data_IF_660921432739
#
_entry.id   IF_660921432739
#
_cell.length_a   1.000
_cell.length_b   1.000
_cell.length_c   1.000
_cell.angle_alpha   90.00
_cell.angle_beta   90.00
_cell.angle_gamma   90.00
#
_symmetry.space_group_name_H-M   'P 1'
#
loop_
_entity.id
_entity.type
_entity.pdbx_description
1 polymer ?
#
# COMPACT_ATOMS: atom_id res chain seq x y z
N UNK A 1 -4.61 -20.69 -25.75
CA UNK A 1 -5.08 -21.38 -26.34
C UNK A 1 -6.29 -20.14 -26.54
N UNK A 2 -6.78 -19.39 -27.35
CA UNK A 2 -7.49 -18.62 -27.10
C UNK A 2 -8.99 -19.43 -27.96
N UNK A 3 -9.38 -19.45 -26.93
CA UNK A 3 -11.26 -19.67 -27.75
C UNK A 3 -12.25 -18.91 -27.74
N UNK A 4 -12.38 -18.24 -29.18
CA UNK A 4 -13.58 -17.26 -29.22
C UNK A 4 -14.08 -17.93 -29.74
N UNK A 5 -15.89 -17.89 -29.14
CA UNK A 5 -16.82 -18.25 -29.52
C UNK A 5 -18.35 -17.09 -29.90
N UNK A 6 -18.31 -17.46 -31.25
CA UNK A 6 -19.79 -16.48 -31.77
C UNK A 6 -21.24 -16.99 -31.25
N UNK A 7 -22.40 -16.37 -30.86
CA UNK A 7 -23.54 -16.24 -31.28
C UNK A 7 -24.22 -17.70 -30.68
N UNK A 8 -25.71 -17.32 -30.00
CA UNK A 8 -26.37 -16.43 -30.82
C UNK A 8 -27.13 -15.33 -29.65
N UNK A 9 -27.95 -14.18 -30.27
CA UNK A 9 -28.77 -13.78 -29.82
C UNK A 9 -30.44 -14.59 -29.24
N UNK A 10 -30.29 -13.86 -27.89
CA UNK A 10 -31.85 -14.11 -27.29
C UNK A 10 -32.29 -13.45 -26.37
N UNK A 11 -33.04 -12.76 -26.05
CA UNK A 11 -33.31 -11.82 -25.23
C UNK A 11 -33.73 -12.91 -23.73
N UNK A 12 -33.54 -11.62 -22.91
CA UNK A 12 -33.59 -12.52 -21.20
C UNK A 12 -32.99 -11.15 -20.46
N UNK A 13 -33.85 -10.69 -19.77
CA UNK A 13 -34.06 -9.79 -18.87
C UNK A 13 -33.28 -10.02 -17.09
N UNK A 14 -32.06 -9.97 -16.67
CA UNK A 14 -31.75 -10.76 -15.84
C UNK A 14 -31.12 -9.52 -15.01
N UNK A 15 -31.23 -8.80 -13.44
CA UNK A 15 -30.93 -7.96 -12.86
C UNK A 15 -29.10 -8.50 -12.69
N UNK A 16 -28.31 -8.63 -12.98
CA UNK A 16 -26.89 -8.72 -12.58
C UNK A 16 -26.05 -7.38 -12.83
N UNK A 17 -26.11 -6.88 -11.67
CA UNK A 17 -25.08 -5.80 -11.30
C UNK A 17 -23.77 -6.45 -11.15
N UNK A 18 -23.33 -6.51 -12.10
CA UNK A 18 -21.59 -6.32 -12.29
C UNK A 18 -21.02 -5.64 -11.56
N UNK A 19 -20.95 -6.13 -10.62
CA UNK A 19 -19.94 -5.10 -9.96
C UNK A 19 -18.49 -5.43 -10.41
N UNK A 20 -18.03 -4.53 -11.28
CA UNK A 20 -17.01 -4.19 -11.57
C UNK A 20 -16.03 -4.96 -10.82
N UNK A 21 -14.91 -5.69 -11.84
CA UNK A 21 -14.12 -6.53 -10.86
C UNK A 21 -13.13 -5.12 -10.24
N UNK A 22 -12.78 -3.82 -10.51
CA UNK A 22 -12.13 -2.90 -10.16
C UNK A 22 -13.28 -2.37 -8.95
N UNK A 23 -13.72 -2.67 -8.53
CA UNK A 23 -15.52 -2.42 -7.15
C UNK A 23 -15.00 -2.97 -6.32
N UNK A 24 -14.20 -4.10 -6.50
CA UNK A 24 -14.14 -4.37 -5.17
C UNK A 24 -12.92 -4.47 -4.76
N UNK A 25 -12.21 -4.46 -3.21
CA UNK A 25 -11.78 -3.73 -2.70
C UNK A 25 -10.41 -3.95 -2.65
N UNK A 26 -10.65 -5.47 -2.30
CA UNK A 26 -8.93 -6.47 -2.58
C UNK A 26 -8.96 -6.05 -3.90
N UNK A 27 -9.28 -6.17 -5.05
CA UNK A 27 -9.01 -5.90 -6.20
C UNK A 27 -8.34 -4.82 -6.65
N UNK A 28 -8.76 -3.78 -5.89
CA UNK A 28 -8.41 -2.06 -5.75
C UNK A 28 -6.83 -1.83 -5.03
N UNK A 29 -6.15 -2.87 -4.50
CA UNK A 29 -5.06 -3.27 -3.67
C UNK A 29 -3.97 -3.73 -4.39
N UNK A 30 -4.67 -4.67 -5.61
CA UNK A 30 -3.90 -5.25 -6.56
C UNK A 30 -3.41 -3.97 -8.02
N UNK A 31 -4.05 -2.73 -7.86
CA UNK A 31 -3.88 -2.09 -8.79
C UNK A 31 -3.19 -1.04 -8.28
N UNK A 32 -3.10 -0.31 -7.18
CA UNK A 32 -1.96 0.64 -6.95
C UNK A 32 -1.76 0.33 -5.31
N UNK A 33 -0.09 0.39 -4.86
CA UNK A 33 0.11 0.20 -3.18
C UNK A 33 -0.49 1.24 -2.52
N UNK A 34 -0.95 2.52 -2.89
CA UNK A 34 -1.47 3.43 -2.46
C UNK A 34 -3.02 3.39 -2.04
N UNK A 35 -3.71 2.73 -2.78
CA UNK A 35 -4.93 1.93 -2.33
C UNK A 35 -4.81 1.12 -1.45
N UNK A 36 -3.68 -0.18 -1.55
CA UNK A 36 -3.25 -0.95 -0.47
C UNK A 36 -3.07 -0.05 0.78
N UNK A 37 -2.95 0.48 0.78
CA UNK A 37 -2.22 1.24 2.20
C UNK A 37 -2.73 2.30 2.60
N UNK A 38 -4.18 2.79 1.86
CA UNK A 38 -4.86 3.88 2.07
C UNK A 38 -6.17 3.60 2.79
N UNK A 39 -6.47 1.88 2.59
CA UNK A 39 -7.09 0.92 2.82
C UNK A 39 -7.44 0.74 4.65
N UNK A 40 -7.70 0.54 5.62
CA UNK A 40 -7.07 0.44 6.77
C UNK A 40 -7.45 -1.30 6.96
N UNK A 41 -7.87 -2.05 6.04
CA UNK A 41 -8.03 -3.45 6.57
C UNK A 41 -7.26 -3.74 5.44
N UNK A 42 -7.08 -3.01 3.98
CA UNK A 42 -5.60 -3.73 3.01
C UNK A 42 -4.40 -3.39 4.15
N UNK A 43 -4.34 -2.18 4.63
CA UNK A 43 -2.98 -1.69 6.03
C UNK A 43 -2.74 -2.86 6.59
N UNK A 44 -3.88 -3.37 7.76
CA UNK A 44 -4.02 -4.36 8.51
C UNK A 44 -3.86 -5.38 7.89
N UNK A 45 -3.84 -6.23 7.25
CA UNK A 45 -3.35 -7.52 6.25
C UNK A 45 -2.03 -7.26 6.11
N UNK A 46 -1.27 -6.30 4.92
CA UNK A 46 0.21 -5.82 4.80
C UNK A 46 0.55 -6.04 5.55
N UNK A 47 0.64 -5.43 7.00
CA UNK A 47 1.12 -5.55 7.99
C UNK A 47 1.37 -6.72 8.27
N UNK A 48 0.37 -7.59 8.42
CA UNK A 48 0.64 -8.54 9.03
C UNK A 48 1.68 -9.84 8.27
N UNK A 49 1.43 -9.58 7.25
CA UNK A 49 1.92 -10.59 6.05
C UNK A 49 3.74 -10.12 6.31
N UNK A 50 3.83 -8.83 6.19
CA UNK A 50 4.78 -8.27 6.33
C UNK A 50 5.95 -8.56 7.81
N UNK A 51 5.07 -8.83 8.87
CA UNK A 51 5.39 -9.50 9.77
C UNK A 51 5.68 -10.43 9.78
N UNK A 52 5.08 -11.76 9.21
CA UNK A 52 5.38 -13.10 8.66
C UNK A 52 6.83 -13.62 7.99
N UNK A 53 6.72 -11.94 7.30
CA UNK A 53 8.02 -12.21 6.72
C UNK A 53 9.30 -11.56 6.87
N UNK A 54 9.22 -11.43 8.21
CA UNK A 54 10.14 -10.81 9.26
C UNK A 54 10.88 -9.45 8.50
N UNK A 55 9.87 -8.14 7.59
CA UNK A 55 10.08 -7.13 7.07
C UNK A 55 9.01 -6.04 7.37
N UNK A 56 8.13 -6.03 8.33
CA UNK A 56 6.96 -4.87 9.30
C UNK A 56 8.14 -3.56 9.00
N UNK A 57 9.88 -3.69 9.46
CA UNK A 57 10.53 -2.51 9.67
C UNK A 57 10.46 -1.63 7.94
N UNK A 58 10.10 -2.27 6.73
CA UNK A 58 10.23 -2.02 5.83
C UNK A 58 8.66 -0.77 5.54
N UNK A 59 7.71 -1.45 5.74
CA UNK A 59 6.98 -0.29 6.33
C UNK A 59 6.52 0.64 7.24
N UNK A 60 7.36 0.68 8.27
CA UNK A 60 7.66 1.58 9.08
C UNK A 60 8.21 2.64 9.17
N UNK A 61 9.49 2.11 7.88
CA UNK A 61 10.32 2.88 7.23
C UNK A 61 9.91 3.87 6.10
N UNK A 62 9.20 3.22 5.50
CA UNK A 62 8.09 4.31 4.30
C UNK A 62 7.46 4.99 4.89
N UNK A 63 6.34 4.83 6.04
CA UNK A 63 5.88 5.61 7.35
C UNK A 63 6.09 6.66 7.39
N UNK A 64 7.42 6.25 7.68
CA UNK A 64 8.53 7.94 8.52
C UNK A 64 8.92 8.83 6.88
N UNK A 65 9.39 8.19 6.12
CA UNK A 65 10.05 8.68 4.55
C UNK A 65 8.83 9.83 4.00
N UNK A 66 7.40 8.72 4.51
CA UNK A 66 5.60 9.85 3.67
C UNK A 66 5.87 11.11 5.17
N UNK A 67 6.05 10.88 5.84
CA UNK A 67 6.01 11.99 6.97
C UNK A 67 6.73 12.93 7.07
N UNK A 68 7.99 12.46 6.65
CA UNK A 68 9.46 13.65 6.81
C UNK A 68 9.28 14.50 5.13
N UNK A 69 8.93 13.77 4.43
CA UNK A 69 8.53 14.48 3.02
C UNK A 69 7.47 15.87 2.86
N UNK A 70 6.63 15.83 4.12
CA UNK A 70 5.57 16.33 4.62
C UNK A 70 5.99 17.45 5.06
N UNK A 71 7.33 17.77 5.78
CA UNK A 71 8.18 18.96 6.02
C UNK A 71 8.30 19.80 4.97
N UNK A 72 7.79 20.78 5.38
CA UNK A 72 8.59 22.26 4.95
C UNK A 72 10.35 22.53 5.10
N UNK A 73 10.94 22.31 4.16
CA UNK A 73 12.71 23.01 3.89
C UNK A 73 12.44 23.63 5.11
N UNK A 74 11.76 24.85 5.14
CA UNK A 74 11.86 26.08 5.85
C UNK A 74 11.70 25.86 7.30
N UNK A 75 11.04 24.57 7.65
CA UNK A 75 10.74 24.35 8.85
C UNK A 75 12.00 23.58 9.82
N UNK A 76 13.29 24.40 9.57
CA UNK A 76 14.53 24.04 10.44
C UNK A 76 14.69 22.98 11.88
N UNK A 77 13.39 23.54 12.43
CA UNK A 77 12.98 23.23 13.69
C UNK A 77 12.20 21.40 14.04
N UNK A 78 11.43 20.75 12.72
CA UNK A 78 11.28 19.44 12.39
C UNK A 78 12.21 19.05 12.04
N UNK A 79 12.88 19.63 11.19
CA UNK A 79 13.87 19.11 10.28
C UNK A 79 15.47 18.37 10.94
N UNK A 80 15.61 19.58 12.15
CA UNK A 80 16.84 19.09 13.27
C UNK A 80 15.93 18.17 13.89
N UNK A 81 14.71 17.77 14.76
CA UNK A 81 14.27 16.77 15.24
C UNK A 81 13.95 15.77 14.88
N UNK A 82 13.84 15.45 12.99
CA UNK A 82 14.04 14.48 12.44
C UNK A 82 15.27 13.78 12.27
N UNK A 83 16.39 14.68 12.15
CA UNK A 83 17.81 13.79 12.33
C UNK A 83 17.97 13.12 13.78
N UNK A 84 17.48 14.00 14.72
CA UNK A 84 17.58 13.28 16.24
C UNK A 84 16.77 11.93 15.91
N UNK A 85 15.57 11.99 14.82
CA UNK A 85 15.14 10.83 15.23
C UNK A 85 15.85 9.56 14.24
N UNK A 86 16.30 10.00 13.40
CA UNK A 86 17.29 9.23 12.32
C UNK A 86 18.51 8.87 13.55
N UNK A 87 19.00 9.67 13.73
CA UNK A 87 20.04 8.69 14.70
C UNK A 87 19.94 7.89 15.62
N UNK A 88 18.93 7.91 16.62
CA UNK A 88 17.83 7.11 17.31
C UNK A 88 17.34 6.02 16.52
N UNK A 89 17.12 5.72 15.68
CA UNK A 89 16.58 4.44 14.47
C UNK A 89 18.37 3.73 13.92
N UNK A 90 18.84 4.86 14.00
CA UNK A 90 20.34 3.67 13.31
C UNK A 90 21.04 3.37 14.60
N UNK A 91 21.09 3.39 15.60
CA UNK A 91 21.71 2.95 16.70
C UNK A 91 20.97 1.13 16.90
N UNK A 92 20.00 1.50 16.56
CA UNK A 92 19.28 -0.23 16.65
C UNK A 92 19.20 -1.32 15.60
N UNK A 93 19.94 -0.17 14.09
CA UNK A 93 19.82 -1.38 13.29
C UNK A 93 20.44 -0.96 12.11
N UNK A 94 21.93 -0.72 11.99
CA UNK A 94 21.90 -1.33 10.92
C UNK A 94 22.16 -2.41 9.94
N UNK A 95 20.60 -2.63 9.66
CA UNK A 95 19.91 -3.25 8.88
C UNK A 95 18.86 -2.97 8.04
N UNK A 96 18.82 -1.49 7.99
CA UNK A 96 17.85 -0.65 6.61
C UNK A 96 18.71 -0.62 5.37
N UNK A 97 19.42 -1.39 4.93
CA UNK A 97 19.61 -1.51 3.47
C UNK A 97 20.26 -2.78 2.82
N UNK A 98 19.90 -3.76 2.70
CA UNK A 98 20.30 -5.00 2.26
C UNK A 98 19.19 -5.45 1.32
#
# INVERSE_FOLDING_TARGET
>A
MFTNVVGPEGAGEGRGSTLSVHSLPSASWALSFERLLQDPLGLAYFTEFLKKEFSAENLSFWKACEQFQQIPASDTQQVGRWGAWWDRNDEHGGRGAE
#
